data_IF_163995145186
#
_entry.id   IF_163995145186
#
_cell.length_a   1.000
_cell.length_b   1.000
_cell.length_c   1.000
_cell.angle_alpha   90.00
_cell.angle_beta   90.00
_cell.angle_gamma   90.00
#
_symmetry.space_group_name_H-M   'P 1'
#
loop_
_entity.id
_entity.type
_entity.pdbx_description
1 polymer ?
#
# COMPACT_ATOMS: atom_id res chain seq x y z
N UNK A 1 -14.81 -10.35 24.27
CA UNK A 1 -13.75 -9.45 24.25
C UNK A 1 -14.03 -9.20 22.66
N UNK A 2 -13.62 -10.01 21.67
CA UNK A 2 -14.01 -9.94 20.49
C UNK A 2 -15.28 -9.55 19.54
N UNK A 3 -15.96 -10.27 20.33
CA UNK A 3 -17.58 -10.03 19.77
C UNK A 3 -18.22 -8.50 20.37
N UNK A 4 -17.62 -8.34 21.44
CA UNK A 4 -18.53 -7.10 22.65
C UNK A 4 -17.52 -5.94 21.40
N UNK A 5 -16.46 -5.98 20.96
CA UNK A 5 -15.83 -4.98 20.32
C UNK A 5 -16.32 -4.68 19.10
N UNK A 6 -16.65 -5.68 18.38
CA UNK A 6 -17.47 -6.05 16.72
C UNK A 6 -18.86 -5.58 17.08
N UNK A 7 -19.56 -6.05 18.19
CA UNK A 7 -20.67 -5.48 18.02
C UNK A 7 -20.71 -4.08 18.00
N UNK A 8 -19.99 -3.21 19.19
CA UNK A 8 -19.66 -1.89 19.26
C UNK A 8 -19.22 -1.12 18.19
N UNK A 9 -18.52 -1.42 17.25
CA UNK A 9 -18.06 -1.46 16.09
C UNK A 9 -19.11 -1.29 15.08
N UNK A 10 -20.05 -2.63 14.56
CA UNK A 10 -21.41 -2.43 13.67
C UNK A 10 -22.35 -1.37 14.07
N UNK A 11 -22.72 -1.73 15.48
CA UNK A 11 -23.52 -0.89 15.76
C UNK A 11 -22.96 0.84 15.45
N UNK A 12 -22.32 0.97 15.60
CA UNK A 12 -21.52 2.79 15.34
C UNK A 12 -21.55 2.90 14.14
N UNK A 13 -21.06 1.63 13.34
CA UNK A 13 -21.01 2.08 11.57
C UNK A 13 -22.04 1.90 11.43
N UNK A 14 -23.02 1.36 11.46
CA UNK A 14 -24.49 1.35 11.06
C UNK A 14 -25.92 2.29 10.88
N UNK A 15 -25.26 3.44 12.39
CA UNK A 15 -25.82 4.53 12.52
C UNK A 15 -25.48 5.42 12.46
N UNK A 16 -23.97 5.63 11.31
CA UNK A 16 -23.66 6.50 10.98
C UNK A 16 -23.65 6.32 9.60
N UNK A 17 -23.90 5.13 8.82
CA UNK A 17 -23.62 4.86 7.37
C UNK A 17 -25.13 5.38 6.88
N UNK A 18 -24.74 5.76 5.54
CA UNK A 18 -26.58 6.26 4.64
C UNK A 18 -26.08 5.86 3.55
N UNK A 19 -27.43 6.19 2.64
CA UNK A 19 -27.26 5.29 1.05
C UNK A 19 -26.84 3.69 1.05
N UNK A 20 -25.88 3.83 0.12
CA UNK A 20 -25.88 2.28 -0.36
C UNK A 20 -24.69 1.91 0.38
N UNK A 21 -23.83 2.67 1.27
CA UNK A 21 -23.06 1.95 2.26
C UNK A 21 -23.68 0.93 3.45
N UNK A 22 -24.78 2.19 4.04
CA UNK A 22 -25.79 0.98 4.57
C UNK A 22 -26.39 -0.47 4.46
N UNK A 23 -26.96 -0.04 3.04
CA UNK A 23 -27.04 -1.04 2.64
C UNK A 23 -26.23 -2.41 2.18
N UNK A 24 -25.31 -1.95 2.25
CA UNK A 24 -24.45 -3.00 2.00
C UNK A 24 -23.56 -3.30 3.90
N UNK A 25 -23.69 -2.40 4.65
CA UNK A 25 -23.76 -3.32 5.99
C UNK A 25 -24.88 -3.93 6.75
N UNK A 26 -26.07 -4.12 6.21
CA UNK A 26 -27.26 -4.35 6.43
C UNK A 26 -27.20 -5.82 5.70
N UNK A 27 -26.21 -6.26 4.82
CA UNK A 27 -26.34 -7.50 3.96
C UNK A 27 -25.26 -8.78 5.12
N UNK A 28 -25.31 -9.67 4.70
CA UNK A 28 -24.57 -10.89 5.26
C UNK A 28 -23.25 -10.17 5.07
N UNK A 29 -22.21 -10.29 6.59
CA UNK A 29 -21.16 -9.75 6.70
C UNK A 29 -20.49 -11.24 7.48
N UNK A 30 -20.84 -12.42 8.12
CA UNK A 30 -20.20 -13.03 8.26
C UNK A 30 -18.67 -13.92 7.65
N UNK A 31 -18.82 -13.48 6.65
CA UNK A 31 -17.22 -13.53 6.14
C UNK A 31 -16.38 -12.44 6.36
N UNK A 32 -16.72 -11.14 6.48
CA UNK A 32 -16.12 -10.19 6.91
C UNK A 32 -15.78 -10.12 8.54
N UNK A 33 -16.86 -10.31 9.88
CA UNK A 33 -16.51 -10.70 10.43
C UNK A 33 -15.41 -11.57 10.93
N UNK A 34 -15.43 -12.75 10.44
CA UNK A 34 -14.56 -14.06 10.36
C UNK A 34 -13.03 -13.58 9.78
N UNK A 35 -13.29 -12.71 8.88
CA UNK A 35 -12.07 -12.42 8.81
C UNK A 35 -11.41 -11.41 9.84
N UNK A 36 -12.27 -10.65 9.93
CA UNK A 36 -11.96 -9.64 11.65
C UNK A 36 -11.27 -10.39 12.78
N UNK A 37 -12.31 -11.49 13.07
CA UNK A 37 -12.21 -12.35 14.15
C UNK A 37 -10.89 -13.13 14.00
N UNK A 38 -10.09 -13.20 12.76
CA UNK A 38 -8.56 -14.05 12.37
C UNK A 38 -7.73 -12.83 12.43
N UNK A 39 -8.21 -11.84 12.03
CA UNK A 39 -7.26 -10.78 12.23
C UNK A 39 -6.89 -10.14 13.82
N UNK A 40 -8.00 -9.88 14.45
CA UNK A 40 -8.08 -9.07 15.68
C UNK A 40 -6.58 -9.42 16.59
N UNK A 41 -6.32 -10.76 16.92
CA UNK A 41 -5.22 -10.72 17.80
C UNK A 41 -4.04 -10.11 16.87
N UNK A 42 -3.55 -9.41 15.49
CA UNK A 42 -2.55 -9.02 15.53
C UNK A 42 -2.70 -7.43 15.18
N UNK A 43 -3.96 -6.89 14.94
CA UNK A 43 -3.89 -5.62 15.06
C UNK A 43 -4.67 -4.77 16.17
N UNK A 44 -4.67 -6.23 17.95
CA UNK A 44 -4.80 -5.65 18.89
C UNK A 44 -6.40 -5.17 19.24
N UNK A 45 -6.98 -4.18 18.34
CA UNK A 45 -8.39 -3.78 18.51
C UNK A 45 -8.74 -3.63 16.45
N UNK A 46 -10.32 -3.00 17.24
CA UNK A 46 -11.27 -3.14 15.64
C UNK A 46 -11.36 -1.29 15.82
N UNK A 47 -10.67 -0.43 16.79
CA UNK A 47 -11.12 0.76 16.93
C UNK A 47 -9.80 1.54 15.41
N UNK A 48 -10.77 2.30 14.67
CA UNK A 48 -10.27 2.94 13.97
C UNK A 48 -10.60 1.90 12.21
N UNK A 49 -11.16 0.74 12.44
CA UNK A 49 -11.47 -0.06 11.02
C UNK A 49 -12.93 0.50 10.84
N UNK A 50 -13.17 0.94 9.36
CA UNK A 50 -13.98 0.88 8.41
C UNK A 50 -14.64 0.15 8.15
N UNK A 51 -15.80 -0.46 8.36
CA UNK A 51 -16.62 -1.82 7.43
C UNK A 51 -17.16 -0.93 6.15
N UNK A 52 -16.91 -2.09 5.00
CA UNK A 52 -17.95 -0.58 3.76
C UNK A 52 -17.46 -0.14 3.39
N UNK A 53 -16.22 0.36 3.25
CA UNK A 53 -15.44 1.70 3.46
C UNK A 53 -15.69 1.83 1.83
N UNK A 54 -16.39 2.75 1.70
CA UNK A 54 -16.71 3.34 0.27
C UNK A 54 -15.88 4.93 0.07
N UNK A 55 -15.68 3.93 -1.30
CA UNK A 55 -14.46 4.88 -2.49
C UNK A 55 -14.93 5.01 -3.43
N UNK A 56 -14.31 6.70 -4.22
CA UNK A 56 -14.65 6.59 -6.04
C UNK A 56 -13.50 5.86 -6.55
N UNK A 57 -14.24 4.56 -7.44
CA UNK A 57 -13.18 4.01 -8.49
C UNK A 57 -12.64 5.06 -9.86
N UNK A 58 -11.82 4.63 -10.02
CA UNK A 58 -10.91 5.44 -11.62
C UNK A 58 -12.08 5.70 -12.74
N UNK A 59 -13.08 5.12 -12.15
CA UNK A 59 -14.34 5.32 -13.35
C UNK A 59 -15.06 5.99 -13.16
N UNK A 60 -15.42 6.88 -11.93
CA UNK A 60 -16.31 8.04 -11.01
C UNK A 60 -17.58 7.06 -10.77
N UNK A 61 -17.34 5.53 -10.47
CA UNK A 61 -18.32 4.70 -9.98
C UNK A 61 -17.79 4.29 -8.83
N UNK A 62 -19.07 4.46 -7.83
CA UNK A 62 -18.37 3.66 -6.10
C UNK A 62 -18.17 2.35 -6.09
N UNK A 63 -17.47 2.28 -5.20
CA UNK A 63 -16.35 0.99 -5.20
C UNK A 63 -16.69 0.85 -3.22
N UNK A 64 -17.15 -0.43 -2.41
CA UNK A 64 -16.64 -0.55 -1.70
C UNK A 64 -15.69 -1.70 -1.32
N UNK A 65 -15.13 -1.79 0.31
CA UNK A 65 -13.98 -2.93 0.63
C UNK A 65 -14.15 -3.22 1.95
N UNK A 66 -14.16 -4.30 2.47
CA UNK A 66 -15.01 -4.90 3.42
C UNK A 66 -14.92 -4.37 4.84
N UNK A 67 -13.22 -4.39 4.77
CA UNK A 67 -12.78 -3.77 6.23
C UNK A 67 -11.12 -2.66 5.77
N UNK A 68 -11.75 -1.39 6.15
CA UNK A 68 -10.55 -0.25 6.09
C UNK A 68 -9.67 0.05 7.05
N UNK A 69 -8.60 -0.43 6.88
CA UNK A 69 -7.56 -0.33 8.75
C UNK A 69 -6.70 1.17 8.23
N UNK A 70 -7.67 2.43 8.81
CA UNK A 70 -7.06 3.93 8.53
C UNK A 70 -5.39 4.29 8.68
N UNK A 71 -4.69 3.19 9.65
CA UNK A 71 -3.34 3.03 10.30
C UNK A 71 -2.64 2.42 9.25
N UNK A 72 -2.95 2.03 8.16
CA UNK A 72 -1.82 1.35 7.56
C UNK A 72 -2.51 1.70 6.19
N UNK A 73 -3.47 2.51 5.45
CA UNK A 73 -4.34 2.13 4.50
C UNK A 73 -4.30 1.33 3.66
N UNK A 74 -5.01 -0.09 4.29
CA UNK A 74 -5.14 -0.77 3.65
C UNK A 74 -6.60 -1.26 3.66
N UNK A 75 -7.07 -1.65 2.81
CA UNK A 75 -7.98 -2.46 2.58
C UNK A 75 -8.40 -3.77 2.53
N UNK A 76 -8.48 -4.63 3.40
CA UNK A 76 -8.92 -6.02 3.75
C UNK A 76 -10.23 -6.79 2.86
N UNK A 77 -10.07 -7.87 2.32
CA UNK A 77 -11.27 -8.39 1.54
C UNK A 77 -11.48 -9.49 2.21
N UNK A 78 -12.22 -9.94 2.16
CA UNK A 78 -13.10 -11.45 2.07
C UNK A 78 -13.57 -12.31 1.18
N UNK A 79 -12.74 -12.53 0.34
CA UNK A 79 -12.99 -13.44 -1.63
C UNK A 79 -13.40 -14.28 -1.38
N UNK A 80 -14.85 -14.65 -1.20
CA UNK A 80 -15.85 -15.86 -1.24
C UNK A 80 -15.15 -16.45 -2.65
N UNK A 81 -14.94 -18.02 -2.63
CA UNK A 81 -14.97 -18.70 -3.13
C UNK A 81 -16.14 -19.43 -3.73
N UNK A 82 -17.24 -18.64 -4.67
CA UNK A 82 -18.83 -19.30 -5.24
C UNK A 82 -18.25 -20.62 -5.85
N UNK A 83 -18.30 -21.89 -5.71
CA UNK A 83 -18.33 -23.09 -6.53
C UNK A 83 -18.84 -22.94 -8.07
N UNK A 84 -18.93 -21.96 -8.19
CA UNK A 84 -19.39 -21.45 -9.58
C UNK A 84 -18.74 -20.24 -9.96
N UNK A 85 -17.44 -20.22 -9.88
CA UNK A 85 -16.55 -19.47 -9.95
C UNK A 85 -16.68 -19.63 -11.96
N UNK A 86 -17.03 -20.87 -12.51
CA UNK A 86 -16.77 -20.53 -14.06
C UNK A 86 -18.23 -19.55 -14.24
N UNK A 87 -19.22 -19.64 -13.32
CA UNK A 87 -20.53 -18.67 -13.89
C UNK A 87 -20.34 -17.34 -13.49
N UNK A 88 -19.16 -16.64 -13.02
CA UNK A 88 -18.71 -15.47 -13.34
C UNK A 88 -18.78 -14.90 -14.54
N UNK A 89 -20.08 -14.01 -15.14
CA UNK A 89 -20.15 -13.18 -15.73
C UNK A 89 -18.57 -12.47 -16.49
N UNK A 90 -18.40 -12.25 -17.58
CA UNK A 90 -17.49 -11.37 -18.00
C UNK A 90 -17.61 -10.04 -17.41
N UNK A 91 -18.54 -9.16 -17.41
CA UNK A 91 -19.09 -8.16 -17.05
C UNK A 91 -18.24 -7.78 -15.43
N UNK A 92 -18.51 -8.81 -14.56
CA UNK A 92 -18.05 -8.76 -12.76
C UNK A 92 -17.01 -9.56 -12.98
N UNK A 93 -16.22 -9.78 -13.89
CA UNK A 93 -14.74 -10.00 -13.59
C UNK A 93 -14.46 -9.08 -13.91
N UNK A 94 -14.70 -8.35 -15.11
CA UNK A 94 -14.03 -6.99 -15.47
C UNK A 94 -13.80 -5.92 -14.42
N UNK A 95 -15.59 -5.88 -13.93
CA UNK A 95 -15.79 -4.73 -12.72
C UNK A 95 -14.55 -5.39 -11.70
N UNK A 96 -14.64 -6.28 -11.22
CA UNK A 96 -13.18 -6.28 -9.91
C UNK A 96 -11.86 -6.74 -10.40
N UNK A 97 -11.46 -7.23 -11.34
CA UNK A 97 -10.64 -6.03 -12.00
C UNK A 97 -9.92 -4.80 -12.11
N UNK A 98 -10.70 -3.77 -12.50
CA UNK A 98 -11.38 -2.49 -12.36
C UNK A 98 -11.09 -1.83 -10.54
N UNK A 99 -11.88 -2.29 -9.98
CA UNK A 99 -12.15 -2.27 -8.64
C UNK A 99 -10.44 -2.36 -8.22
N UNK A 100 -9.89 -3.80 -8.11
CA UNK A 100 -8.80 -3.61 -7.70
C UNK A 100 -7.47 -2.99 -8.19
N UNK A 101 -7.63 -2.34 -9.34
CA UNK A 101 -6.93 -1.49 -10.24
C UNK A 101 -7.17 -0.09 -9.04
N UNK A 102 -8.69 0.12 -9.47
CA UNK A 102 -8.78 1.67 -8.38
C UNK A 102 -8.47 1.57 -7.25
N UNK A 103 -8.74 1.13 -6.25
CA UNK A 103 -8.13 0.76 -5.00
C UNK A 103 -6.19 0.83 -5.18
N UNK A 104 -6.20 0.19 -5.75
CA UNK A 104 -4.61 0.53 -5.82
C UNK A 104 -3.75 1.82 -6.35
N UNK A 105 -4.87 2.67 -7.28
CA UNK A 105 -4.21 4.03 -7.50
C UNK A 105 -4.71 5.33 -6.94
N UNK A 106 -5.64 4.94 -6.12
CA UNK A 106 -6.34 5.42 -4.94
C UNK A 106 -4.82 5.42 -3.85
N UNK A 107 -4.31 4.52 -3.88
CA UNK A 107 -2.77 5.19 -3.01
C UNK A 107 -3.53 3.83 -1.57
N UNK A 108 -4.06 3.06 -1.61
CA UNK A 108 -4.96 1.88 -0.42
C UNK A 108 -3.68 0.91 -0.85
N UNK A 109 -3.56 -0.13 -0.29
CA UNK A 109 -3.40 -1.54 0.12
C UNK A 109 -4.47 -2.48 -0.09
N UNK A 110 -4.80 -3.24 -1.23
CA UNK A 110 -5.52 -4.27 -1.16
C UNK A 110 -4.92 -4.99 -0.82
N UNK A 111 -5.88 -6.10 -0.45
CA UNK A 111 -5.30 -6.94 0.54
C UNK A 111 -6.39 -8.24 0.76
N UNK A 112 -6.35 -9.29 0.16
CA UNK A 112 -7.74 -10.41 -0.35
C UNK A 112 -7.30 -11.49 0.61
N UNK A 113 -8.20 -11.63 1.20
CA UNK A 113 -7.53 -13.35 1.57
C UNK A 113 -9.21 -14.30 1.17
N UNK A 114 -8.69 -15.74 0.49
CA UNK A 114 -9.86 -15.94 0.03
C UNK A 114 -10.53 -16.74 1.71
N UNK A 115 -12.04 -17.21 1.65
CA UNK A 115 -12.28 -17.72 2.63
C UNK A 115 -11.88 -18.94 3.13
N UNK A 116 -11.44 -19.93 2.08
CA UNK A 116 -10.79 -21.36 2.67
C UNK A 116 -9.89 -20.82 3.36
N UNK A 117 -8.82 -19.69 2.88
CA UNK A 117 -7.71 -19.26 3.61
C UNK A 117 -7.62 -18.89 4.75
N UNK A 118 -8.62 -18.15 5.04
CA UNK A 118 -9.05 -17.97 6.14
C UNK A 118 -9.46 -18.99 7.56
N UNK A 119 -10.56 -20.22 6.95
CA UNK A 119 -10.93 -21.17 7.21
C UNK A 119 -10.09 -22.18 7.70
N UNK A 120 -9.39 -22.62 6.37
CA UNK A 120 -8.50 -23.71 6.85
C UNK A 120 -6.81 -23.20 7.35
N UNK A 121 -6.28 -21.76 7.25
CA UNK A 121 -4.90 -21.69 7.15
C UNK A 121 -4.38 -20.28 8.39
N UNK A 122 -5.60 -20.03 9.28
CA UNK A 122 -6.07 -19.27 9.73
C UNK A 122 -4.57 -18.65 10.13
N UNK A 123 -3.75 -19.08 10.71
CA UNK A 123 -2.27 -18.51 11.27
C UNK A 123 -1.23 -18.35 9.82
N UNK A 124 -1.45 -19.26 8.71
CA UNK A 124 -1.11 -18.00 7.56
C UNK A 124 -1.36 -16.61 7.57
N UNK A 125 -2.91 -16.50 7.38
CA UNK A 125 -3.51 -15.11 6.93
C UNK A 125 -3.13 -14.15 8.13
N UNK A 126 -2.72 -14.65 9.66
CA UNK A 126 -2.13 -13.38 10.86
C UNK A 126 -0.68 -13.44 10.55
N UNK A 127 0.44 -14.46 9.60
CA UNK A 127 1.27 -13.95 9.68
C UNK A 127 1.96 -13.05 8.32
N UNK A 128 0.66 -13.22 7.32
CA UNK A 128 0.99 -12.45 6.19
C UNK A 128 0.79 -10.70 6.46
N UNK A 129 -0.54 -10.50 7.43
CA UNK A 129 -0.84 -9.51 7.70
C UNK A 129 0.21 -8.84 8.71
N UNK A 130 0.97 -9.91 10.07
CA UNK A 130 2.56 -9.04 10.28
C UNK A 130 3.38 -8.86 9.89
N UNK A 131 3.45 -9.09 8.24
CA UNK A 131 4.55 -9.08 7.36
C UNK A 131 4.10 -7.35 6.96
N UNK A 132 3.03 -7.77 6.28
CA UNK A 132 2.24 -6.17 5.72
C UNK A 132 2.60 -4.79 7.01
N UNK A 133 2.13 -5.50 8.04
CA UNK A 133 1.99 -4.21 9.06
C UNK A 133 3.83 -4.03 9.62
N UNK A 134 4.57 -4.88 9.75
CA UNK A 134 6.42 -4.78 9.68
C UNK A 134 6.72 -4.13 8.58
N UNK A 135 6.43 -4.28 7.36
CA UNK A 135 7.00 -3.41 6.15
C UNK A 135 6.49 -2.07 6.08
N UNK A 136 4.97 -1.74 6.35
CA UNK A 136 3.96 -0.30 6.63
C UNK A 136 4.94 0.46 7.95
N UNK A 137 4.94 0.10 9.07
CA UNK A 137 5.86 0.20 9.78
C UNK A 137 7.28 1.02 9.98
N UNK A 138 7.76 -0.36 9.30
CA UNK A 138 9.13 0.06 8.98
C UNK A 138 9.51 1.40 7.73
N UNK A 139 8.33 1.52 6.96
CA UNK A 139 8.07 2.55 5.93
C UNK A 139 7.50 3.89 6.59
N UNK A 140 6.60 3.61 8.00
CA UNK A 140 6.65 5.20 8.77
C UNK A 140 8.05 5.65 9.73
N UNK A 141 8.03 4.99 10.02
CA UNK A 141 9.44 5.01 10.52
C UNK A 141 10.85 4.95 9.54
N UNK A 142 10.56 4.81 8.26
CA UNK A 142 11.59 4.60 7.18
C UNK A 142 12.99 6.13 7.58
N UNK A 143 13.61 5.97 6.72
CA UNK A 143 14.90 6.65 6.33
C UNK A 143 13.96 7.73 5.42
N UNK A 144 13.61 7.20 5.02
CA UNK A 144 12.60 7.69 3.80
C UNK A 144 11.90 8.89 4.03
N UNK A 145 10.79 8.53 5.24
CA UNK A 145 10.29 9.48 6.15
C UNK A 145 10.94 10.72 6.62
N UNK A 146 12.30 10.21 6.97
CA UNK A 146 12.98 10.86 7.31
C UNK A 146 13.86 12.20 6.38
N UNK A 147 14.01 12.02 5.21
CA UNK A 147 14.44 12.69 4.04
C UNK A 147 13.44 13.88 3.37
N UNK A 148 13.77 14.90 3.39
CA UNK A 148 13.12 15.96 2.57
C UNK A 148 12.48 15.50 1.43
N UNK A 149 11.56 16.26 1.77
CA UNK A 149 10.48 16.54 0.37
C UNK A 149 10.91 16.02 -0.95
N UNK A 150 11.61 16.79 -0.82
CA UNK A 150 12.64 16.76 -2.38
C UNK A 150 13.33 16.28 -2.67
N UNK A 151 13.84 15.47 -1.66
CA UNK A 151 14.69 14.52 -1.60
C UNK A 151 14.09 12.62 -1.95
N UNK A 152 12.83 12.98 -1.43
CA UNK A 152 12.45 12.10 -1.79
C UNK A 152 11.36 12.03 -3.10
N UNK A 153 10.85 12.77 -3.61
CA UNK A 153 10.45 12.99 -4.93
C UNK A 153 11.89 12.94 -5.84
N UNK A 154 13.26 12.96 -5.49
CA UNK A 154 14.31 12.34 -6.41
C UNK A 154 14.36 11.16 -6.48
N UNK A 155 13.99 10.33 -5.47
CA UNK A 155 14.14 9.02 -5.37
C UNK A 155 13.22 8.70 -5.81
N UNK A 156 11.73 9.10 -5.92
CA UNK A 156 10.97 8.57 -7.02
C UNK A 156 11.23 8.54 -8.45
N UNK A 157 11.81 9.51 -8.76
CA UNK A 157 12.27 10.18 -9.77
C UNK A 157 13.11 9.01 -10.56
N UNK A 158 14.26 8.60 -9.38
CA UNK A 158 15.47 7.85 -9.75
C UNK A 158 15.33 6.53 -10.03
N UNK A 159 14.06 5.52 -9.06
CA UNK A 159 13.02 4.85 -8.51
C UNK A 159 12.71 4.30 -10.65
N UNK A 160 11.53 5.51 -11.23
CA UNK A 160 10.94 5.49 -12.28
C UNK A 160 11.82 5.18 -13.88
N UNK A 161 13.06 6.13 -13.46
CA UNK A 161 14.03 5.99 -14.54
C UNK A 161 15.17 4.72 -14.79
N UNK A 162 14.87 4.06 -13.42
CA UNK A 162 15.24 2.57 -13.45
C UNK A 162 15.13 1.58 -14.22
N UNK A 163 16.30 0.96 -14.92
CA UNK A 163 17.44 0.89 -14.61
C UNK A 163 18.19 2.07 -14.93
N UNK A 164 17.72 2.67 -16.61
CA UNK A 164 18.51 3.89 -16.89
C UNK A 164 19.31 4.95 -15.61
N UNK A 165 20.26 5.58 -16.07
CA UNK A 165 20.36 6.63 -15.68
C UNK A 165 19.95 7.74 -15.82
N UNK A 166 19.63 8.70 -14.93
CA UNK A 166 19.68 10.24 -15.53
C UNK A 166 20.28 11.75 -15.12
N UNK A 167 19.70 12.64 -15.79
CA UNK A 167 21.21 13.67 -16.17
C UNK A 167 20.30 15.11 -15.23
N UNK A 168 20.64 15.72 -14.67
CA UNK A 168 20.22 16.90 -13.87
C UNK A 168 19.13 17.71 -14.51
N UNK A 169 18.82 17.52 -15.94
CA UNK A 169 17.96 18.34 -16.85
C UNK A 169 16.71 17.49 -16.84
N UNK A 170 17.07 16.60 -17.13
CA UNK A 170 15.61 15.90 -16.94
C UNK A 170 15.01 15.74 -14.70
N UNK A 171 15.66 15.48 -13.92
CA UNK A 171 15.67 15.90 -12.71
C UNK A 171 14.97 17.02 -12.50
N UNK A 172 15.61 18.13 -13.04
CA UNK A 172 14.97 19.81 -12.92
C UNK A 172 13.63 19.84 -13.45
N UNK A 173 13.57 19.08 -14.65
CA UNK A 173 11.94 19.11 -15.19
C UNK A 173 11.15 18.61 -14.34
N UNK A 174 11.21 17.08 -13.91
CA UNK A 174 10.71 16.56 -12.92
C UNK A 174 9.97 17.24 -11.72
N UNK A 175 11.58 17.67 -11.20
CA UNK A 175 11.03 18.58 -9.78
C UNK A 175 10.34 20.27 -9.85
N UNK A 176 10.33 20.42 -11.24
CA UNK A 176 10.23 21.86 -11.29
C UNK A 176 10.80 22.97 -10.63
N UNK A 177 12.26 22.82 -10.93
CA UNK A 177 13.07 23.58 -9.90
C UNK A 177 14.72 23.95 -10.84
N UNK A 178 15.58 25.08 -10.97
CA UNK A 178 16.48 24.69 -11.37
C UNK A 178 17.48 23.88 -11.17
N UNK A 179 18.33 23.51 -12.58
CA UNK A 179 19.66 22.87 -12.37
C UNK A 179 20.52 22.87 -11.12
N UNK A 180 20.70 24.04 -10.61
CA UNK A 180 21.51 24.26 -9.78
C UNK A 180 21.07 23.71 -8.14
N UNK A 181 19.40 23.37 -8.26
CA UNK A 181 18.94 23.26 -7.30
C UNK A 181 18.85 21.73 -7.23
N UNK A 182 18.54 20.79 -8.09
CA UNK A 182 18.52 19.38 -8.65
C UNK A 182 19.91 19.29 -8.55
N UNK A 183 20.89 19.43 -8.74
CA UNK A 183 22.04 19.05 -7.94
C UNK A 183 22.43 19.08 -7.28
N UNK A 184 22.27 20.24 -6.20
CA UNK A 184 21.93 19.47 -4.63
C UNK A 184 21.57 18.64 -4.37
N UNK A 185 19.95 18.88 -4.40
CA UNK A 185 19.58 17.18 -3.88
C UNK A 185 20.26 15.63 -4.63
N UNK A 186 20.61 15.86 -5.85
CA UNK A 186 21.31 14.56 -5.77
C UNK A 186 22.72 14.22 -5.66
N UNK A 187 23.43 14.94 -5.19
CA UNK A 187 24.50 14.88 -4.54
C UNK A 187 24.24 15.08 -2.74
N UNK A 188 23.05 15.41 -2.58
CA UNK A 188 22.84 14.91 -1.14
C UNK A 188 22.38 13.62 -0.82
N UNK A 189 22.32 13.13 -1.95
CA UNK A 189 21.27 11.53 -1.73
C UNK A 189 22.45 10.76 -2.23
N UNK A 190 23.37 11.13 -3.18
CA UNK A 190 24.55 10.44 -3.22
C UNK A 190 25.30 10.55 -2.26
N UNK A 191 25.28 11.47 -1.59
CA UNK A 191 26.57 11.56 0.04
C UNK A 191 26.26 10.33 0.84
N UNK A 192 24.31 9.77 0.60
CA UNK A 192 23.73 9.11 1.65
C UNK A 192 23.50 7.79 1.06
N UNK A 193 24.67 7.44 0.12
CA UNK A 193 24.76 6.37 -0.79
C UNK A 193 23.23 5.45 -1.05
N UNK A 194 22.20 6.65 -1.74
CA UNK A 194 21.16 6.50 -2.12
C UNK A 194 20.65 6.48 -3.56
N UNK A 195 21.82 7.37 -3.93
CA UNK A 195 22.47 7.52 -5.71
C UNK A 195 23.73 7.08 -5.63
N UNK A 196 23.93 6.60 -6.79
CA UNK A 196 24.90 6.07 -7.49
C UNK A 196 25.28 6.78 -8.94
N UNK A 197 26.68 7.89 -8.87
CA UNK A 197 26.93 8.32 -10.01
C UNK A 197 27.33 7.20 -10.97
N UNK A 198 26.73 7.55 -12.29
CA UNK A 198 26.93 7.13 -13.21
C UNK A 198 27.89 7.87 -14.28
N UNK A 199 28.78 7.35 -14.68
CA UNK A 199 29.82 8.26 -15.55
C UNK A 199 30.52 9.29 -15.17
N UNK A 200 31.22 9.94 -15.80
CA UNK A 200 31.86 10.73 -15.30
C UNK A 200 33.81 10.97 -14.43
N UNK A 201 34.67 12.25 -14.18
CA UNK A 201 35.19 12.08 -13.55
C UNK A 201 34.99 13.18 -12.28
N UNK A 202 36.02 13.17 -11.02
CA UNK A 202 36.29 14.06 -10.23
C UNK A 202 35.13 14.96 -9.82
N UNK A 203 35.16 15.69 -11.26
CA UNK A 203 34.90 17.00 -11.15
C UNK A 203 33.19 17.54 -12.09
N UNK A 204 32.88 16.62 -12.67
CA UNK A 204 32.17 16.05 -13.68
C UNK A 204 31.66 15.11 -13.59
N UNK A 205 30.24 14.81 -13.12
CA UNK A 205 29.31 13.84 -12.72
C UNK A 205 28.11 14.15 -13.84
N UNK A 206 27.70 13.59 -14.75
CA UNK A 206 26.76 13.39 -16.01
C UNK A 206 25.12 13.04 -15.65
N UNK A 207 25.34 11.91 -14.96
CA UNK A 207 24.30 11.16 -14.67
C UNK A 207 23.97 10.21 -13.08
N UNK A 208 23.09 10.15 -12.92
CA UNK A 208 23.01 9.45 -11.54
C UNK A 208 21.93 8.47 -11.75
N UNK A 209 22.53 6.98 -11.03
CA UNK A 209 21.15 6.14 -10.47
C UNK A 209 21.01 5.43 -9.49
N UNK A 210 19.23 5.33 -9.41
CA UNK A 210 19.31 4.79 -8.16
C UNK A 210 20.15 3.70 -7.08
N UNK A 211 20.82 3.46 -6.51
CA UNK A 211 21.05 2.71 -5.58
C UNK A 211 20.57 1.41 -5.37
N UNK A 212 20.92 0.10 -4.72
CA UNK A 212 19.98 -0.97 -3.82
C UNK A 212 19.44 -0.53 -2.67
N UNK A 213 20.19 0.65 -2.17
CA UNK A 213 19.93 1.29 -1.04
C UNK A 213 18.60 2.10 -1.02
N UNK A 214 19.22 3.38 -1.90
CA UNK A 214 17.55 4.16 -2.08
C UNK A 214 16.91 3.09 -2.58
N UNK A 215 16.88 2.06 -3.62
CA UNK A 215 15.53 1.37 -3.29
C UNK A 215 14.73 0.64 -2.29
N UNK A 216 15.96 0.39 -1.25
CA UNK A 216 15.06 -0.04 -0.17
C UNK A 216 14.63 0.80 0.99
N UNK A 217 15.24 1.89 0.24
CA UNK A 217 14.46 2.87 1.43
C UNK A 217 12.98 3.23 1.31
N UNK A 218 13.45 3.41 -0.46
CA UNK A 218 11.52 3.95 -0.99
C UNK A 218 10.96 2.86 -0.96
N UNK A 219 11.73 2.06 -0.91
CA UNK A 219 10.21 0.75 -0.52
C UNK A 219 10.27 0.39 1.03
N UNK A 220 10.65 0.77 1.88
CA UNK A 220 10.45 0.57 3.02
C UNK A 220 11.16 -0.39 3.42
N UNK A 221 12.03 -1.32 2.94
CA UNK A 221 12.83 -2.57 3.44
C UNK A 221 14.08 -1.91 3.67
N UNK A 222 13.84 -2.39 5.47
CA UNK A 222 14.93 -2.83 6.26
C UNK A 222 16.11 -3.44 5.59
N UNK A 223 17.43 -2.71 5.87
CA UNK A 223 19.01 -3.19 5.43
C UNK A 223 19.23 -4.75 6.37
N UNK A 224 18.01 -5.40 6.58
CA UNK A 224 18.50 -6.92 7.48
C UNK A 224 19.07 -7.91 6.31
N UNK A 225 20.85 -7.30 6.42
CA UNK A 225 21.44 -8.63 5.88
C UNK A 225 20.95 -9.77 4.70
N UNK A 226 21.71 -9.60 3.45
CA UNK A 226 21.60 -10.11 2.64
C UNK A 226 21.70 -11.82 2.80
N UNK A 227 21.03 -12.60 2.26
CA UNK A 227 20.53 -13.73 2.03
C UNK A 227 22.12 -14.24 1.16
N UNK A 228 22.93 -14.66 2.14
CA UNK A 228 23.95 -15.70 1.47
C UNK A 228 23.31 -16.94 1.28
N UNK A 229 23.01 -17.06 -0.13
CA UNK A 229 23.16 -18.43 -0.56
C UNK A 229 23.91 -19.30 -0.45
#
# INVERSE_FOLDING_TARGET
MFEDEYAALYEKQLREARGQRREMLERDLSGTKKMLEIIHPIIGTLEGIILEHEMVGLSGVKIYGDAFISSLRTVIEEENYITHAESITRKRFTFERARMRSVGALGFTYYPYGRDELEQQPDVCRRDLQDLISLKMTSKASDFAALPVLEREVLRFAAAANPHSFNLTELSEWLHIKNEASGRFAKSLEKKELLTKVGGGERRCHEFTISENGLAVLLGKSNHHAWKI
#
